data_IF_480630820494
#
_entry.id   IF_480630820494
#
_cell.length_a   1.000
_cell.length_b   1.000
_cell.length_c   1.000
_cell.angle_alpha   90.00
_cell.angle_beta   90.00
_cell.angle_gamma   90.00
#
_symmetry.space_group_name_H-M   'P 1'
#
loop_
_entity.id
_entity.type
_entity.pdbx_description
1 polymer ?
#
# COMPACT_ATOMS: atom_id res chain seq x y z
N UNK A 1 -4.60 14.47 -9.11
CA UNK A 1 -3.89 14.31 -8.19
C UNK A 1 -2.01 14.52 -8.15
N UNK A 2 -1.40 13.66 -8.89
CA UNK A 2 -0.10 13.23 -8.72
C UNK A 2 0.40 14.31 -9.81
N UNK A 3 -0.17 14.57 -10.63
CA UNK A 3 0.35 16.30 -11.70
C UNK A 3 0.22 17.57 -11.38
N UNK A 4 -0.76 17.50 -10.08
CA UNK A 4 -0.93 18.37 -9.32
C UNK A 4 0.38 19.02 -8.17
N UNK A 5 0.73 17.33 -7.54
CA UNK A 5 1.80 17.66 -6.67
C UNK A 5 3.02 17.82 -7.17
N UNK A 6 3.18 17.21 -8.41
CA UNK A 6 4.33 17.38 -8.84
C UNK A 6 4.36 19.37 -9.69
N UNK A 7 3.41 19.02 -9.84
CA UNK A 7 3.29 21.05 -9.99
C UNK A 7 3.53 21.51 -9.32
N UNK A 8 2.95 21.31 -8.30
CA UNK A 8 3.43 22.49 -6.57
C UNK A 8 5.01 21.89 -5.97
N UNK A 9 5.62 21.29 -7.34
CA UNK A 9 7.23 20.92 -6.37
C UNK A 9 7.37 19.51 -5.64
N UNK A 10 6.46 18.74 -5.62
CA UNK A 10 6.61 17.95 -4.94
C UNK A 10 7.31 16.65 -5.82
N UNK A 11 8.02 15.88 -5.38
CA UNK A 11 8.69 14.79 -5.71
C UNK A 11 7.66 13.47 -6.32
N UNK A 12 8.18 12.61 -7.22
CA UNK A 12 7.71 11.51 -7.58
C UNK A 12 7.35 10.14 -6.22
N UNK A 13 8.35 10.23 -5.72
CA UNK A 13 8.88 9.53 -4.76
C UNK A 13 7.43 10.10 -3.15
N UNK A 14 7.39 11.60 -3.23
CA UNK A 14 6.38 11.44 -2.69
C UNK A 14 4.83 11.56 -2.78
N UNK A 15 5.33 12.29 -4.27
CA UNK A 15 3.32 11.91 -4.71
C UNK A 15 3.18 10.38 -4.64
N UNK A 16 3.96 9.34 -4.72
CA UNK A 16 3.60 7.57 -5.09
C UNK A 16 3.21 7.03 -3.67
N UNK A 17 4.19 8.29 -2.47
CA UNK A 17 3.90 7.81 -1.05
C UNK A 17 2.86 8.00 -0.65
N UNK A 18 2.30 9.52 -0.92
CA UNK A 18 0.23 10.20 -0.99
C UNK A 18 -0.57 9.30 -1.31
N UNK A 19 -0.47 8.40 -2.52
CA UNK A 19 -1.44 7.46 -2.94
C UNK A 19 -1.33 6.15 -1.71
N UNK A 20 -0.15 5.39 -1.43
CA UNK A 20 -0.63 4.52 -0.87
C UNK A 20 -1.15 4.81 0.63
N UNK A 21 -0.57 5.79 0.95
CA UNK A 21 -1.26 6.54 2.25
C UNK A 21 -2.57 6.49 2.90
N UNK A 22 -2.70 7.27 1.53
CA UNK A 22 -4.43 7.35 1.06
C UNK A 22 -5.29 6.38 1.27
N UNK A 23 -4.77 5.12 -0.21
CA UNK A 23 -4.91 3.66 0.06
C UNK A 23 -5.16 3.20 1.79
N UNK A 24 -4.24 2.92 2.50
CA UNK A 24 -4.01 2.71 3.56
C UNK A 24 -5.51 2.85 4.62
N UNK A 25 -5.39 4.44 4.61
CA UNK A 25 -6.24 5.02 5.46
C UNK A 25 -8.17 4.52 4.96
N UNK A 26 -8.07 4.48 3.54
CA UNK A 26 -9.50 3.52 3.19
C UNK A 26 -9.81 2.67 3.33
N UNK A 27 -8.59 1.79 3.22
CA UNK A 27 -8.67 0.41 3.49
C UNK A 27 -8.89 0.26 5.11
N UNK A 28 -8.68 0.96 6.03
CA UNK A 28 -9.01 1.45 7.45
C UNK A 28 -10.60 1.37 7.74
N UNK A 29 -10.88 2.60 6.73
CA UNK A 29 -12.05 2.95 6.86
C UNK A 29 -13.10 2.13 6.27
N UNK A 30 -12.72 2.01 5.00
CA UNK A 30 -14.11 0.94 4.59
C UNK A 30 -13.59 -0.60 4.90
N UNK A 31 -12.30 -1.28 5.35
CA UNK A 31 -12.62 -2.11 6.08
C UNK A 31 -13.38 -2.59 7.42
N UNK A 32 -12.70 -1.81 8.28
CA UNK A 32 -13.76 -1.41 9.37
C UNK A 32 -15.42 -1.51 9.55
N UNK A 33 -15.79 -0.79 8.18
CA UNK A 33 -16.82 -0.45 7.94
C UNK A 33 -17.67 -1.78 7.66
N UNK A 34 -16.84 -2.47 6.90
CA UNK A 34 -17.45 -3.97 6.30
C UNK A 34 -17.04 -5.10 6.82
N UNK A 35 -16.30 -5.19 8.05
CA UNK A 35 -16.06 -5.95 9.32
C UNK A 35 -17.42 -5.90 10.17
N UNK A 36 -17.62 -4.30 10.40
CA UNK A 36 -18.58 -3.84 11.26
C UNK A 36 -20.16 -4.80 11.13
N UNK A 37 -19.85 -4.74 9.58
CA UNK A 37 -22.03 -5.44 9.31
C UNK A 37 -21.60 -6.68 8.93
N UNK A 38 -20.03 -7.29 8.68
CA UNK A 38 -20.33 -8.24 8.82
C UNK A 38 -20.59 -9.51 10.11
N UNK A 39 -19.90 -8.73 10.78
CA UNK A 39 -19.91 -9.20 12.61
C UNK A 39 -20.95 -9.19 13.41
N UNK A 40 -21.34 -7.57 13.22
CA UNK A 40 -22.51 -7.07 13.89
C UNK A 40 -22.42 -6.45 14.97
N UNK A 41 -20.74 -6.35 15.05
CA UNK A 41 -19.95 -5.61 15.67
C UNK A 41 -19.27 -3.66 15.33
N UNK A 42 -19.00 -3.32 16.46
CA UNK A 42 -18.65 -1.82 15.54
C UNK A 42 -17.15 -2.12 16.06
N UNK A 43 -16.38 -2.70 14.92
CA UNK A 43 -15.18 -2.55 14.64
C UNK A 43 -14.40 -1.20 14.10
N UNK A 44 -13.73 -0.96 14.66
CA UNK A 44 -12.55 0.28 14.25
C UNK A 44 -10.85 -0.39 14.25
N UNK A 45 -10.32 -0.10 13.13
CA UNK A 45 -9.17 -0.82 13.02
C UNK A 45 -8.40 0.34 12.33
N UNK A 46 -6.86 0.42 13.44
CA UNK A 46 -6.13 1.24 12.90
C UNK A 46 -4.58 0.95 12.87
N UNK A 47 -3.33 0.80 11.53
CA UNK A 47 -2.66 0.44 11.56
C UNK A 47 -1.89 1.08 12.42
N UNK A 48 -0.55 0.53 13.46
CA UNK A 48 0.14 1.50 13.49
C UNK A 48 1.35 0.94 13.04
N UNK A 49 1.83 0.36 12.33
CA UNK A 49 2.91 -0.54 12.02
C UNK A 49 2.72 -1.12 10.80
N UNK A 50 3.81 -0.65 9.61
CA UNK A 50 3.68 -1.91 8.33
C UNK A 50 4.80 -1.83 7.43
N UNK A 51 5.76 -2.50 8.07
CA UNK A 51 6.81 -2.64 7.57
C UNK A 51 7.45 -4.46 7.29
N UNK A 52 8.48 -4.03 5.77
CA UNK A 52 9.11 -5.52 6.06
C UNK A 52 9.96 -6.35 6.96
N UNK A 53 10.12 -7.57 6.52
CA UNK A 53 10.98 -8.17 8.03
C UNK A 53 10.52 -8.51 9.47
N UNK A 54 9.35 -9.08 9.33
CA UNK A 54 8.90 -9.66 10.82
C UNK A 54 9.73 -10.58 11.47
N UNK A 55 10.61 -11.72 10.28
CA UNK A 55 11.53 -12.37 11.23
C UNK A 55 12.51 -12.65 10.59
N UNK A 56 12.50 -12.32 9.24
CA UNK A 56 13.63 -12.60 8.07
C UNK A 56 14.68 -11.49 8.09
N UNK A 57 15.53 -11.69 7.98
CA UNK A 57 16.77 -10.41 8.11
C UNK A 57 17.46 -10.50 6.40
N UNK A 58 17.05 -10.92 5.25
CA UNK A 58 17.46 -10.87 3.84
C UNK A 58 17.06 -9.75 3.25
N UNK A 59 18.11 -9.63 2.29
CA UNK A 59 17.67 -8.24 1.25
C UNK A 59 17.12 -8.14 0.86
N UNK A 60 15.92 -9.70 0.10
CA UNK A 60 15.00 -9.94 -0.65
C UNK A 60 13.70 -9.24 0.28
N UNK A 61 13.64 -9.69 1.98
CA UNK A 61 12.44 -9.44 2.50
C UNK A 61 12.87 -7.88 3.07
N UNK A 62 13.99 -7.66 2.60
CA UNK A 62 13.71 -5.82 3.41
C UNK A 62 13.27 -5.12 2.24
N UNK A 63 12.74 -5.38 0.81
CA UNK A 63 12.56 -4.64 -0.39
C UNK A 63 10.79 -5.17 -0.36
N UNK A 64 10.55 -6.50 -0.13
CA UNK A 64 9.34 -6.36 -0.19
C UNK A 64 8.38 -6.89 0.39
N UNK A 65 7.93 -6.30 1.39
CA UNK A 65 7.20 -6.79 2.47
C UNK A 65 6.27 -7.83 2.61
N UNK A 66 5.81 -7.99 1.68
CA UNK A 66 4.47 -8.97 1.66
C UNK A 66 5.18 -10.47 1.70
N UNK A 67 6.43 -10.47 1.36
CA UNK A 67 7.39 -11.98 1.91
C UNK A 67 7.41 -12.44 3.09
N UNK A 68 7.34 -11.26 3.90
CA UNK A 68 7.55 -11.35 5.36
C UNK A 68 7.16 -10.23 6.16
N UNK A 69 6.12 -9.87 6.36
CA UNK A 69 4.96 -8.74 6.64
C UNK A 69 4.89 -8.74 8.37
N UNK A 70 5.55 -7.25 8.89
CA UNK A 70 5.52 -7.00 10.07
C UNK A 70 4.10 -6.18 10.22
N UNK A 71 3.13 -6.53 11.42
CA UNK A 71 2.50 -5.77 11.23
C UNK A 71 1.81 -5.56 12.22
N UNK A 72 1.47 -4.44 13.03
CA UNK A 72 0.72 -4.26 14.34
C UNK A 72 -0.29 -2.98 14.24
N UNK A 73 -0.85 -2.92 14.76
CA UNK A 73 -2.47 -2.12 14.97
C UNK A 73 -3.01 -2.46 16.05
N UNK A 74 -3.85 -1.11 16.31
CA UNK A 74 -5.00 -1.23 16.92
C UNK A 74 -6.13 -1.26 16.93
N UNK A 75 -7.20 -2.04 17.33
CA UNK A 75 -8.29 -2.24 16.98
C UNK A 75 -9.53 -1.98 18.38
N UNK A 76 -10.41 -1.83 17.99
CA UNK A 76 -11.53 -1.22 18.79
C UNK A 76 -12.71 -1.97 18.50
N UNK A 77 -13.25 -2.79 19.71
CA UNK A 77 -15.08 -3.89 19.17
C UNK A 77 -15.30 -3.35 20.25
N UNK A 78 -16.88 -3.08 19.60
CA UNK A 78 -17.94 -2.71 20.87
C UNK A 78 -17.51 -1.56 22.37
N UNK A 79 -16.01 -0.80 21.65
CA UNK A 79 -15.84 0.22 22.55
C UNK A 79 -14.30 -0.84 23.58
N UNK A 80 -13.94 -1.78 23.56
CA UNK A 80 -13.28 -2.21 24.01
C UNK A 80 -11.57 -2.65 23.27
N UNK A 81 -10.73 -1.54 23.33
CA UNK A 81 -9.24 -1.45 22.88
C UNK A 81 -8.32 -2.93 22.61
N UNK A 82 -7.88 -3.33 21.50
CA UNK A 82 -6.53 -4.12 21.55
C UNK A 82 -5.97 -3.55 20.68
N UNK A 83 -4.25 -3.72 21.52
CA UNK A 83 -3.13 -3.73 20.87
C UNK A 83 -2.82 -5.07 20.32
N UNK A 84 -2.64 -5.33 18.82
CA UNK A 84 -1.78 -6.44 18.04
C UNK A 84 -0.72 -5.98 17.91
N UNK A 85 0.64 -6.69 18.50
CA UNK A 85 1.96 -6.82 18.02
C UNK A 85 1.97 -7.44 17.07
N UNK A 86 2.81 -7.70 15.98
CA UNK A 86 3.25 -8.32 14.74
C UNK A 86 2.70 -9.51 14.57
N UNK A 87 1.57 -9.52 14.07
CA UNK A 87 -0.02 -10.26 13.89
C UNK A 87 0.22 -11.48 13.31
N UNK A 88 1.31 -11.29 12.15
CA UNK A 88 1.88 -13.01 11.65
C UNK A 88 3.26 -13.82 12.46
N UNK A 89 3.93 -13.07 13.32
CA UNK A 89 4.90 -13.44 13.97
C UNK A 89 5.19 -13.25 15.24
N UNK A 90 3.88 -12.99 15.84
CA UNK A 90 4.19 -13.10 17.20
C UNK A 90 2.15 -12.91 17.76
N UNK A 91 1.14 -12.01 17.42
CA UNK A 91 0.33 -12.26 18.00
C UNK A 91 -0.43 -13.65 17.79
N UNK A 92 -0.52 -14.21 16.51
CA UNK A 92 -1.50 -15.52 16.25
C UNK A 92 -0.74 -16.57 16.62
N UNK A 93 0.92 -16.52 16.72
CA UNK A 93 1.52 -17.74 17.12
C UNK A 93 0.98 -17.60 19.31
N UNK A 94 1.02 -16.64 19.76
CA UNK A 94 1.14 -16.49 21.38
C UNK A 94 -0.27 -16.61 21.40
N UNK A 95 -1.54 -16.66 20.47
CA UNK A 95 -2.59 -17.07 20.74
C UNK A 95 -2.88 -18.57 20.62
N UNK A 96 -2.56 -19.33 19.38
CA UNK A 96 -2.94 -20.47 19.31
C UNK A 96 -2.18 -21.45 19.70
N UNK A 97 -0.55 -21.26 20.00
CA UNK A 97 -0.08 -22.22 21.16
C UNK A 97 0.12 -21.94 22.43
N UNK A 98 0.23 -20.46 23.00
CA UNK A 98 0.11 -20.23 24.22
C UNK A 98 -1.07 -20.03 25.07
N UNK A 99 -2.23 -20.30 24.17
CA UNK A 99 -3.53 -19.67 24.57
C UNK A 99 -3.45 -18.34 25.23
N UNK A 100 -2.79 -17.19 24.60
CA UNK A 100 -2.66 -15.84 24.76
C UNK A 100 -4.10 -15.14 24.73
N UNK A 101 -4.61 -14.58 25.47
CA UNK A 101 -6.07 -13.94 24.91
C UNK A 101 -7.52 -14.61 24.94
N UNK A 102 -7.15 -15.85 24.74
CA UNK A 102 -8.41 -16.93 24.69
C UNK A 102 -9.57 -17.07 25.56
N UNK A 103 -9.58 -15.88 26.66
CA UNK A 103 -10.41 -15.91 27.63
C UNK A 103 -11.02 -14.89 27.11
N UNK A 104 -11.01 -13.99 26.43
CA UNK A 104 -11.70 -13.26 25.52
C UNK A 104 -11.99 -13.46 24.63
N UNK A 105 -13.49 -13.70 24.35
CA UNK A 105 -14.35 -13.92 23.53
C UNK A 105 -14.15 -12.71 21.81
N UNK A 106 -13.70 -11.58 22.14
CA UNK A 106 -13.22 -11.12 21.25
C UNK A 106 -11.83 -10.84 20.49
N UNK A 107 -10.96 -11.65 20.89
CA UNK A 107 -9.78 -11.58 20.62
C UNK A 107 -9.37 -12.32 19.89
N UNK A 108 -9.93 -12.85 19.50
CA UNK A 108 -10.32 -13.87 18.36
C UNK A 108 -10.52 -12.63 16.79
N UNK A 109 -11.43 -11.89 17.28
CA UNK A 109 -12.01 -11.06 16.27
C UNK A 109 -11.08 -10.06 16.03
N UNK A 110 -10.08 -9.62 16.86
CA UNK A 110 -9.58 -8.69 16.98
C UNK A 110 -8.25 -8.93 15.89
N UNK A 111 -8.01 -10.27 16.05
CA UNK A 111 -7.04 -10.86 15.30
C UNK A 111 -7.37 -10.87 13.45
N UNK A 112 -8.57 -11.65 13.96
CA UNK A 112 -9.31 -11.68 12.10
C UNK A 112 -9.25 -10.25 11.95
N UNK A 113 -9.62 -9.65 12.30
CA UNK A 113 -9.74 -7.96 12.05
C UNK A 113 -8.84 -7.61 11.10
N UNK A 114 -8.03 -7.46 12.11
CA UNK A 114 -6.22 -7.10 11.02
C UNK A 114 -5.98 -8.27 10.03
N UNK A 115 -5.85 -9.55 10.21
CA UNK A 115 -5.66 -10.19 8.91
C UNK A 115 -6.36 -10.18 7.63
N UNK A 116 -7.88 -9.34 7.76
CA UNK A 116 -8.45 -9.31 6.54
C UNK A 116 -8.39 -7.85 5.76
N UNK A 117 -8.02 -6.90 6.83
CA UNK A 117 -7.52 -5.64 6.33
C UNK A 117 -5.95 -5.47 5.75
N UNK A 118 -5.08 -6.64 6.40
CA UNK A 118 -4.02 -6.60 6.13
C UNK A 118 -3.55 -7.40 4.80
N UNK A 119 -4.01 -8.37 4.50
CA UNK A 119 -4.31 -9.29 3.39
C UNK A 119 -4.39 -8.19 1.83
N UNK A 120 -5.79 -7.48 2.34
CA UNK A 120 -5.83 -6.35 1.36
C UNK A 120 -4.92 -5.51 1.05
N UNK A 121 -3.99 -5.22 2.01
CA UNK A 121 -3.01 -4.20 1.62
C UNK A 121 -1.60 -5.27 0.88
N UNK A 122 -1.81 -6.08 1.55
CA UNK A 122 -0.47 -7.52 0.48
C UNK A 122 -1.15 -7.41 -1.13
N UNK A 123 -2.40 -7.72 -0.98
CA UNK A 123 -2.69 -8.06 -2.52
C UNK A 123 -2.42 -7.24 -3.50
N UNK A 124 -2.71 -5.83 -3.01
CA UNK A 124 -2.37 -4.40 -4.04
C UNK A 124 -1.31 -4.92 -4.98
N UNK A 125 -0.13 -5.54 -4.15
CA UNK A 125 1.28 -5.97 -5.04
C UNK A 125 1.27 -5.73 -6.41
N UNK A 126 -0.40 -6.71 -6.52
CA UNK A 126 -0.61 -7.16 -8.26
C UNK A 126 -1.34 -6.19 -9.08
N UNK A 127 -1.83 -5.14 -8.33
CA UNK A 127 -2.63 -3.78 -8.88
C UNK A 127 -1.20 -2.14 -8.49
N UNK A 128 -0.47 -2.24 -9.32
CA UNK A 128 0.48 -1.45 -9.18
C UNK A 128 0.23 -0.16 -9.64
N UNK A 129 -1.16 0.35 -9.53
CA UNK A 129 -1.54 1.76 -10.25
C UNK A 129 -0.47 2.93 -9.23
N UNK A 130 -0.92 3.07 -8.23
CA UNK A 130 0.44 3.58 -7.32
C UNK A 130 1.99 3.55 -7.74
N UNK A 131 2.18 3.18 -8.11
CA UNK A 131 3.79 2.72 -9.09
C UNK A 131 3.59 3.18 -10.61
N UNK A 132 2.81 2.88 -11.29
CA UNK A 132 2.90 2.81 -12.86
C UNK A 132 2.46 4.57 -12.84
N UNK A 133 1.04 5.27 -12.28
CA UNK A 133 0.32 6.05 -12.70
C UNK A 133 1.51 7.33 -12.51
N UNK A 134 2.22 7.23 -10.94
CA UNK A 134 3.22 8.60 -10.97
C UNK A 134 4.20 8.36 -11.64
N UNK A 135 4.71 7.11 -11.89
CA UNK A 135 5.72 6.96 -13.22
C UNK A 135 5.72 7.61 -14.26
N UNK A 136 4.39 7.48 -15.20
CA UNK A 136 3.75 7.66 -16.59
C UNK A 136 3.48 9.83 -16.58
N UNK A 137 2.54 9.96 -15.42
CA UNK A 137 2.74 11.71 -15.18
C UNK A 137 4.21 11.83 -15.00
N UNK A 138 4.97 11.92 -13.86
CA UNK A 138 6.04 12.66 -14.00
C UNK A 138 7.28 12.18 -15.35
N UNK A 139 7.05 11.08 -16.24
CA UNK A 139 7.24 11.00 -17.30
C UNK A 139 7.31 11.92 -18.64
N UNK A 140 5.47 11.96 -18.88
CA UNK A 140 5.27 12.64 -19.06
C UNK A 140 5.22 14.42 -19.53
N UNK A 141 5.67 14.69 -17.49
CA UNK A 141 6.14 16.35 -17.44
C UNK A 141 7.53 16.24 -17.39
N UNK A 142 8.42 15.29 -18.22
CA UNK A 142 9.96 15.43 -18.46
C UNK A 142 10.93 15.15 -17.43
N UNK A 143 10.33 14.41 -16.56
CA UNK A 143 10.98 13.31 -15.72
C UNK A 143 11.58 11.93 -16.63
N UNK A 144 13.15 11.95 -16.55
CA UNK A 144 13.51 10.59 -17.47
C UNK A 144 12.76 9.67 -16.56
N UNK A 145 11.89 8.34 -17.99
CA UNK A 145 11.74 7.12 -17.35
C UNK A 145 12.18 6.64 -16.32
N UNK A 146 13.49 6.06 -16.30
CA UNK A 146 14.00 4.99 -15.34
C UNK A 146 13.92 5.95 -13.92
N UNK A 147 14.19 7.26 -13.86
CA UNK A 147 14.58 8.06 -12.39
C UNK A 147 13.13 7.68 -11.96
N UNK A 148 11.68 8.23 -12.84
CA UNK A 148 10.28 8.26 -12.49
C UNK A 148 9.95 6.81 -12.09
N UNK A 149 10.08 5.47 -12.87
CA UNK A 149 10.04 4.41 -12.05
C UNK A 149 10.73 3.80 -11.03
N UNK A 150 11.73 4.17 -11.01
CA UNK A 150 12.64 4.02 -9.72
C UNK A 150 12.29 4.78 -8.33
N UNK A 151 11.51 6.29 -8.30
CA UNK A 151 11.59 6.86 -7.30
C UNK A 151 10.25 6.25 -7.02
N UNK A 152 9.25 6.53 -7.67
CA UNK A 152 7.42 5.44 -7.86
C UNK A 152 7.59 4.83 -7.10
N UNK A 153 8.63 3.38 -7.31
CA UNK A 153 8.44 1.96 -6.95
C UNK A 153 9.06 2.24 -5.47
N UNK A 154 10.13 3.74 -5.17
CA UNK A 154 10.13 3.66 -3.68
C UNK A 154 9.02 3.99 -2.94
N UNK A 155 8.47 5.24 -3.42
CA UNK A 155 7.75 6.16 -2.46
C UNK A 155 6.12 5.16 -1.94
N UNK A 156 5.87 4.05 -3.15
CA UNK A 156 4.89 2.96 -3.16
C UNK A 156 5.06 2.23 -2.78
N UNK A 157 5.34 2.05 -1.00
CA UNK A 157 6.17 1.20 -0.17
C UNK A 157 5.14 -0.09 0.25
N UNK A 158 3.44 0.12 0.18
CA UNK A 158 2.85 -0.57 0.75
C UNK A 158 2.73 -1.50 -0.56
N UNK A 159 2.38 -0.42 -2.07
CA UNK A 159 2.19 -1.30 -3.24
C UNK A 159 3.21 -2.01 -4.12
N UNK A 160 4.77 -1.98 -3.45
CA UNK A 160 5.84 -2.51 -3.48
C UNK A 160 5.53 -3.90 -2.39
N UNK A 161 5.01 -4.45 -2.44
CA UNK A 161 4.64 -6.00 -1.66
C UNK A 161 5.50 -6.60 -2.64
N UNK A 162 5.25 -7.21 -3.40
CA UNK A 162 6.01 -7.90 -4.29
C UNK A 162 6.77 -7.72 -5.58
N UNK A 163 7.94 -8.20 -6.14
CA UNK A 163 8.97 -7.45 -7.40
C UNK A 163 8.03 -8.00 -8.48
N UNK A 164 8.16 -6.58 -9.17
CA UNK A 164 7.81 -6.23 -10.52
C UNK A 164 7.44 -4.88 -11.23
N UNK A 165 7.03 -3.76 -9.96
CA UNK A 165 6.32 -2.38 -10.38
C UNK A 165 7.71 -2.16 -10.96
N UNK A 166 8.77 -1.88 -10.71
CA UNK A 166 9.50 -1.10 -11.01
C UNK A 166 9.85 -1.06 -13.27
N UNK A 167 9.73 -2.40 -13.21
CA UNK A 167 9.66 -2.72 -14.61
C UNK A 167 8.64 -2.62 -15.26
N UNK A 168 7.36 -2.54 -15.28
CA UNK A 168 6.20 -2.07 -15.60
C UNK A 168 6.18 -0.72 -15.72
N UNK A 169 6.89 -0.21 -14.47
CA UNK A 169 6.58 1.32 -14.29
C UNK A 169 7.37 1.53 -15.46
N UNK A 170 9.17 1.35 -15.78
CA UNK A 170 9.61 1.63 -16.87
C UNK A 170 8.95 1.57 -18.47
N UNK A 171 8.35 0.88 -18.60
CA UNK A 171 7.52 0.29 -20.11
C UNK A 171 6.31 1.08 -19.60
N UNK A 172 5.73 1.56 -19.06
CA UNK A 172 4.42 2.79 -18.96
C UNK A 172 5.31 4.18 -19.06
N UNK A 173 6.19 4.75 -18.32
CA UNK A 173 6.85 5.53 -18.63
C UNK A 173 7.25 6.28 -19.65
N UNK A 174 7.74 5.56 -20.42
CA UNK A 174 8.36 4.96 -22.05
C UNK A 174 7.31 5.64 -23.27
N UNK A 175 6.62 5.06 -22.62
CA UNK A 175 5.33 4.93 -23.72
C UNK A 175 4.08 6.15 -23.36
N UNK A 176 4.18 6.66 -22.50
CA UNK A 176 3.76 8.26 -21.72
C UNK A 176 4.49 9.48 -22.12
N UNK A 177 5.83 8.86 -22.26
CA UNK A 177 6.40 10.14 -22.60
C UNK A 177 6.51 10.08 -24.46
N UNK A 178 6.37 9.31 -24.95
CA UNK A 178 6.50 9.05 -26.57
C UNK A 178 5.39 9.47 -26.84
N UNK A 179 3.94 9.14 -26.02
CA UNK A 179 2.34 9.88 -26.33
C UNK A 179 2.87 11.39 -26.34
N UNK A 180 3.04 12.02 -25.19
CA UNK A 180 3.44 13.67 -25.11
C UNK A 180 3.91 14.03 -26.01
N UNK A 181 5.67 13.66 -26.58
CA UNK A 181 6.13 13.67 -27.80
C UNK A 181 5.76 14.01 -28.81
N UNK A 182 4.71 12.74 -29.22
CA UNK A 182 4.17 12.63 -30.61
C UNK A 182 2.72 13.65 -31.09
N UNK A 183 1.81 14.14 -29.27
CA UNK A 183 1.39 15.17 -29.70
C UNK A 183 1.65 16.46 -29.56
N UNK A 184 3.54 16.88 -28.81
CA UNK A 184 4.09 18.25 -29.27
C UNK A 184 4.63 17.92 -30.74
N UNK A 185 4.52 17.37 -31.15
CA UNK A 185 5.43 17.56 -32.76
C UNK A 185 4.32 17.51 -33.76
N UNK A 186 3.17 16.76 -33.95
CA UNK A 186 2.71 16.88 -34.64
C UNK A 186 1.58 18.50 -34.33
N UNK A 187 1.43 19.04 -35.38
CA UNK A 187 0.07 20.07 -35.37
C UNK A 187 -0.87 19.82 -35.54
N UNK A 188 -1.56 19.56 -33.86
CA UNK A 188 -2.83 18.68 -34.47
C UNK A 188 -4.12 20.50 -34.73
N UNK A 189 -4.04 20.42 -36.13
CA UNK A 189 -5.15 20.91 -36.35
C UNK A 189 -6.46 20.74 -35.39
N UNK A 190 -6.77 21.42 -34.31
CA UNK A 190 -7.92 21.16 -33.55
C UNK A 190 -8.80 21.39 -34.64
N UNK A 191 -9.51 19.92 -34.69
CA UNK A 191 -10.55 19.97 -35.93
C UNK A 191 -11.59 20.69 -35.49
N UNK A 192 -12.46 21.28 -35.86
CA UNK A 192 -13.40 22.46 -35.54
C UNK A 192 -14.75 22.46 -34.91
#
# INVERSE_FOLDING_TARGET
KVYDMLKAGKSVEEAARALDEERKAYVEKRGSAILSAFTGKKIELKFTELRPQARRKDKFTKKYWGFDSYISYDVTIDGKKYHIENLSAKAVPEFVLEGKGADDPNYGLALFAGAVLAQELQYIGHTIINITVPAAVAAAMGVDPKTAAKEAERGAYLTRAIPGGKANALEVAKLAKQICEMLVTEKHEILP
#
